data_IF_471846594170
#
_entry.id   IF_471846594170
#
_cell.length_a   1.000
_cell.length_b   1.000
_cell.length_c   1.000
_cell.angle_alpha   90.00
_cell.angle_beta   90.00
_cell.angle_gamma   90.00
#
_symmetry.space_group_name_H-M   'P 1'
#
loop_
_entity.id
_entity.type
_entity.pdbx_description
1 polymer ?
#
# COMPACT_ATOMS: atom_id res chain seq x y z
N UNK A 1 -46.54 -24.53 -35.02
CA UNK A 1 -47.23 -23.91 -35.36
C UNK A 1 -47.01 -22.66 -34.51
N UNK A 2 -47.05 -21.61 -34.88
CA UNK A 2 -47.28 -20.15 -34.67
C UNK A 2 -46.52 -19.58 -33.37
N UNK A 3 -45.47 -18.51 -33.74
CA UNK A 3 -44.98 -17.39 -33.34
C UNK A 3 -46.00 -16.61 -32.68
N UNK A 4 -46.04 -16.09 -31.26
CA UNK A 4 -46.88 -14.96 -31.00
C UNK A 4 -45.95 -13.73 -30.21
N UNK A 5 -45.80 -12.69 -31.45
CA UNK A 5 -45.38 -11.33 -31.35
C UNK A 5 -46.37 -9.95 -30.72
N UNK A 6 -45.61 -9.43 -29.68
CA UNK A 6 -45.29 -8.27 -29.56
C UNK A 6 -47.09 -7.80 -29.65
N UNK A 7 -47.31 -7.24 -28.30
CA UNK A 7 -48.11 -6.12 -28.48
C UNK A 7 -47.76 -4.89 -27.60
N UNK A 8 -47.37 -4.50 -28.42
CA UNK A 8 -46.62 -2.79 -27.91
C UNK A 8 -47.69 -1.62 -28.24
N UNK A 9 -49.29 -1.57 -27.39
CA UNK A 9 -49.64 -0.31 -27.61
C UNK A 9 -48.75 0.85 -27.75
N UNK A 10 -48.87 1.33 -29.12
CA UNK A 10 -48.59 2.77 -28.87
C UNK A 10 -49.42 4.04 -28.33
N UNK A 11 -48.98 4.55 -27.64
CA UNK A 11 -49.81 5.33 -27.01
C UNK A 11 -49.78 6.65 -28.16
N UNK A 12 -51.03 7.12 -28.41
CA UNK A 12 -51.19 8.24 -29.47
C UNK A 12 -50.50 9.57 -28.76
N UNK A 13 -49.62 10.49 -29.79
CA UNK A 13 -48.85 11.40 -29.74
C UNK A 13 -50.04 12.42 -29.63
N UNK A 14 -50.25 12.78 -28.32
CA UNK A 14 -50.73 14.07 -28.37
C UNK A 14 -50.14 15.06 -28.25
N UNK A 15 -50.05 15.71 -29.49
CA UNK A 15 -49.10 17.19 -29.29
C UNK A 15 -50.05 18.25 -29.50
N UNK A 16 -49.22 19.21 -28.43
CA UNK A 16 -50.25 20.70 -28.20
C UNK A 16 -49.54 21.16 -29.29
N UNK A 17 -50.49 21.94 -30.00
CA UNK A 17 -50.66 23.27 -30.31
C UNK A 17 -49.00 23.99 -30.52
N UNK A 18 -48.35 24.81 -31.32
CA UNK A 18 -47.50 26.19 -31.38
C UNK A 18 -47.83 27.17 -30.24
N UNK A 19 -47.55 27.16 -29.01
CA UNK A 19 -46.99 27.18 -27.92
C UNK A 19 -45.58 27.71 -27.56
N UNK A 20 -44.79 28.57 -27.44
CA UNK A 20 -44.03 29.05 -26.80
C UNK A 20 -43.63 28.50 -25.44
N UNK A 21 -42.98 27.21 -25.79
CA UNK A 21 -42.15 26.32 -24.84
C UNK A 21 -41.16 26.95 -23.99
N UNK A 22 -41.32 28.40 -22.83
CA UNK A 22 -40.74 29.23 -22.15
C UNK A 22 -39.28 28.06 -21.62
N UNK A 23 -38.13 28.73 -22.61
CA UNK A 23 -37.30 27.82 -22.59
C UNK A 23 -36.47 28.36 -21.18
N UNK A 24 -36.86 29.54 -20.76
CA UNK A 24 -36.35 29.88 -19.27
C UNK A 24 -36.88 29.35 -18.60
N UNK A 25 -37.85 28.30 -18.45
CA UNK A 25 -38.51 27.49 -17.73
C UNK A 25 -38.09 25.96 -17.90
N UNK A 26 -36.82 25.36 -18.46
CA UNK A 26 -35.58 24.47 -18.42
C UNK A 26 -35.32 24.65 -17.12
N UNK A 27 -35.76 23.43 -16.05
CA UNK A 27 -35.23 23.31 -15.00
C UNK A 27 -34.20 23.04 -14.88
N UNK A 28 -33.11 23.88 -15.05
CA UNK A 28 -31.47 23.61 -14.12
C UNK A 28 -31.71 22.30 -13.57
N UNK A 29 -30.34 21.12 -13.47
CA UNK A 29 -30.30 20.31 -13.66
C UNK A 29 -30.27 20.06 -11.69
N UNK A 30 -30.85 20.73 -11.44
CA UNK A 30 -30.07 21.32 -9.49
C UNK A 30 -31.04 20.95 -8.62
N UNK A 31 -32.27 19.86 -9.08
CA UNK A 31 -32.65 18.85 -7.66
C UNK A 31 -31.96 18.00 -7.54
N UNK A 32 -31.93 17.89 -6.19
CA UNK A 32 -31.30 17.26 -5.33
C UNK A 32 -31.88 15.34 -5.29
N UNK A 33 -33.02 15.12 -6.07
CA UNK A 33 -33.01 14.21 -6.56
C UNK A 33 -32.70 13.56 -7.40
N UNK A 34 -32.08 14.29 -8.53
CA UNK A 34 -31.63 14.21 -9.82
C UNK A 34 -29.82 13.59 -9.51
N UNK A 35 -29.48 14.55 -8.77
CA UNK A 35 -28.25 14.34 -8.27
C UNK A 35 -27.96 13.17 -7.20
N UNK A 36 -28.76 12.99 -6.36
CA UNK A 36 -28.90 11.64 -5.68
C UNK A 36 -29.09 10.51 -6.62
N UNK A 37 -29.91 10.65 -7.68
CA UNK A 37 -30.21 9.20 -8.66
C UNK A 37 -28.44 9.10 -9.53
N UNK A 38 -28.03 10.49 -10.09
CA UNK A 38 -26.75 10.73 -10.34
C UNK A 38 -25.35 10.01 -10.13
N UNK A 39 -25.57 9.76 -8.60
CA UNK A 39 -24.34 9.77 -7.51
C UNK A 39 -24.36 8.50 -6.57
N UNK A 40 -26.45 7.77 -7.08
CA UNK A 40 -26.42 5.99 -6.66
C UNK A 40 -25.13 5.05 -6.91
N UNK A 41 -24.25 4.99 -6.04
CA UNK A 41 -23.30 3.35 -6.10
C UNK A 41 -24.35 2.46 -5.77
N UNK A 42 -24.58 1.36 -6.27
CA UNK A 42 -25.12 -0.09 -5.50
C UNK A 42 -24.04 -0.88 -4.84
N UNK A 43 -24.88 -1.45 -3.59
CA UNK A 43 -24.26 -2.37 -2.93
C UNK A 43 -23.42 -3.37 -3.37
N UNK A 44 -22.63 -4.55 -2.46
CA UNK A 44 -21.78 -5.08 -3.27
C UNK A 44 -23.19 -6.48 -3.51
N UNK A 45 -22.44 -7.09 -4.42
CA UNK A 45 -22.97 -8.49 -4.78
C UNK A 45 -23.89 -9.42 -3.69
N UNK A 46 -22.97 -9.40 -2.73
CA UNK A 46 -23.37 -10.50 -1.80
C UNK A 46 -24.61 -9.55 -0.54
N UNK A 47 -24.92 -8.79 -0.77
CA UNK A 47 -26.34 -7.73 0.06
C UNK A 47 -27.69 -8.42 -0.94
N UNK A 48 -27.31 -8.71 -2.25
CA UNK A 48 -28.40 -8.88 -2.77
C UNK A 48 -29.58 -9.89 -2.49
N UNK A 49 -30.56 -9.97 -2.35
CA UNK A 49 -31.74 -11.57 -2.06
C UNK A 49 -31.28 -12.27 -2.15
N UNK A 50 -31.14 -13.30 -1.58
CA UNK A 50 -30.67 -15.11 -1.94
C UNK A 50 -31.71 -16.01 -2.93
N UNK A 51 -31.43 -15.92 -3.57
CA UNK A 51 -31.86 -16.56 -4.85
C UNK A 51 -32.54 -18.30 -4.28
N UNK A 52 -30.45 -19.14 -3.44
CA UNK A 52 -30.79 -20.43 -3.32
C UNK A 52 -31.31 -20.46 -1.86
N UNK A 53 -31.51 -19.51 -0.82
CA UNK A 53 -31.57 -19.80 0.67
C UNK A 53 -32.95 -19.29 1.25
N UNK A 54 -33.89 -20.48 1.61
CA UNK A 54 -35.23 -20.07 2.25
C UNK A 54 -35.22 -19.70 3.64
N UNK A 55 -34.11 -19.54 4.11
CA UNK A 55 -34.06 -19.48 5.62
C UNK A 55 -32.54 -17.96 5.95
N UNK A 56 -32.84 -17.46 6.97
CA UNK A 56 -32.09 -17.28 7.74
C UNK A 56 -30.54 -17.83 7.63
N UNK A 57 -29.36 -17.34 7.31
CA UNK A 57 -28.35 -17.11 7.78
C UNK A 57 -27.54 -16.41 7.68
N UNK A 58 -26.05 -16.70 8.19
CA UNK A 58 -25.13 -15.72 8.00
C UNK A 58 -24.00 -16.10 6.97
N UNK A 59 -24.14 -14.79 6.23
CA UNK A 59 -22.79 -14.77 5.12
C UNK A 59 -21.22 -14.50 5.64
N UNK A 60 -20.36 -14.97 5.33
CA UNK A 60 -18.88 -14.51 5.64
C UNK A 60 -18.88 -13.66 4.33
N UNK A 61 -18.56 -12.51 4.69
CA UNK A 61 -18.19 -11.21 3.46
C UNK A 61 -16.79 -10.58 3.95
N UNK A 62 -15.64 -10.99 3.44
CA UNK A 62 -14.83 -10.22 3.83
C UNK A 62 -14.61 -8.83 2.98
N UNK A 63 -14.14 -7.37 3.65
CA UNK A 63 -13.99 -6.68 2.48
C UNK A 63 -13.04 -6.05 2.01
N UNK A 64 -12.92 -5.86 1.06
CA UNK A 64 -11.46 -5.41 -0.20
C UNK A 64 -11.30 -4.23 0.28
N UNK A 65 -11.27 -3.85 1.74
CA UNK A 65 -10.62 -2.39 2.22
C UNK A 65 -9.29 -2.95 3.34
N UNK A 66 -8.16 -2.54 3.48
CA UNK A 66 -7.16 -2.24 4.28
C UNK A 66 -7.85 -2.62 6.02
N UNK A 67 -6.83 -3.74 6.92
CA UNK A 67 -7.46 -3.96 7.94
C UNK A 67 -7.12 -2.76 9.12
N UNK A 68 -7.93 -2.43 9.84
CA UNK A 68 -7.54 -1.58 10.96
C UNK A 68 -6.73 -2.22 11.82
N UNK A 69 -6.06 -1.67 12.80
CA UNK A 69 -5.29 -1.59 13.62
C UNK A 69 -5.69 -2.69 14.92
N UNK A 70 -6.73 -2.71 14.88
CA UNK A 70 -7.44 -3.88 16.37
C UNK A 70 -7.56 -5.17 15.68
N UNK A 71 -7.62 -5.49 14.25
CA UNK A 71 -6.96 -6.70 13.83
C UNK A 71 -6.20 -7.13 13.90
N UNK A 72 -5.46 -7.39 14.92
CA UNK A 72 -4.56 -7.98 15.56
C UNK A 72 -4.54 -9.47 15.12
N UNK A 73 -2.88 -9.44 14.45
CA UNK A 73 -2.72 -10.70 13.78
C UNK A 73 -2.54 -11.85 14.82
N UNK A 74 -2.67 -13.53 14.82
CA UNK A 74 -2.35 -14.10 15.68
C UNK A 74 -0.92 -14.45 16.36
N UNK A 75 0.08 -13.56 15.48
CA UNK A 75 1.50 -13.53 16.10
C UNK A 75 1.34 -12.32 17.24
N UNK A 76 0.75 -11.77 17.40
CA UNK A 76 0.30 -10.63 18.45
C UNK A 76 -0.47 -10.80 19.47
N UNK A 77 -0.88 -12.00 19.44
CA UNK A 77 -2.01 -12.79 20.68
C UNK A 77 -1.29 -12.78 21.74
N UNK A 78 -1.45 -13.11 22.86
CA UNK A 78 -0.82 -14.46 24.10
C UNK A 78 -1.61 -15.46 23.38
N UNK A 79 -0.42 -16.11 23.96
CA UNK A 79 -0.46 -18.05 23.73
C UNK A 79 -2.37 -18.05 24.00
N UNK A 80 -2.50 -17.87 25.33
CA UNK A 80 -4.07 -18.61 25.84
C UNK A 80 -4.93 -18.14 25.19
N UNK A 81 -5.22 -17.04 24.57
CA UNK A 81 -6.38 -16.15 23.79
C UNK A 81 -7.27 -17.03 23.28
N UNK A 82 -8.43 -17.17 22.78
CA UNK A 82 -9.05 -18.05 22.40
C UNK A 82 -9.32 -17.83 21.31
N UNK A 83 -9.29 -16.28 20.89
CA UNK A 83 -9.37 -16.59 19.36
C UNK A 83 -8.28 -17.20 18.65
N UNK A 84 -7.20 -16.77 19.06
CA UNK A 84 -6.32 -18.16 18.25
C UNK A 84 -6.99 -19.34 17.49
N UNK A 85 -7.69 -20.06 18.10
CA UNK A 85 -8.47 -21.36 17.91
C UNK A 85 -9.37 -20.66 16.46
N UNK A 86 -9.71 -19.44 16.40
CA UNK A 86 -11.16 -19.16 15.77
C UNK A 86 -10.46 -18.19 14.17
N UNK A 87 -9.34 -17.85 14.22
CA UNK A 87 -8.68 -17.48 13.42
C UNK A 87 -8.12 -18.61 12.33
N UNK A 88 -9.66 -18.50 11.22
CA UNK A 88 -9.23 -18.93 10.02
C UNK A 88 -9.09 -18.07 8.94
N UNK A 89 -7.77 -18.62 8.56
CA UNK A 89 -7.89 -17.55 7.56
C UNK A 89 -8.64 -17.41 6.39
N UNK A 90 -8.86 -15.72 6.64
CA UNK A 90 -9.47 -14.90 5.93
C UNK A 90 -8.69 -15.05 4.44
N UNK A 91 -7.77 -15.40 4.51
CA UNK A 91 -7.11 -15.87 2.91
C UNK A 91 -6.71 -17.12 2.21
N UNK A 92 -8.23 -17.69 2.61
CA UNK A 92 -8.34 -19.17 1.86
C UNK A 92 -9.80 -19.22 1.21
N UNK A 93 -10.44 -18.20 1.44
CA UNK A 93 -11.77 -17.85 0.78
C UNK A 93 -11.08 -18.11 -0.89
N UNK A 94 -10.68 -18.72 -1.19
CA UNK A 94 -11.04 -18.80 -3.17
C UNK A 94 -12.64 -18.02 -3.63
N UNK A 95 -12.20 -17.04 -3.92
CA UNK A 95 -13.67 -16.33 -4.69
C UNK A 95 -14.45 -17.63 -5.68
N UNK A 96 -15.57 -17.22 -5.34
CA UNK A 96 -16.62 -18.48 -5.69
C UNK A 96 -16.02 -17.88 -7.76
N UNK A 97 -15.93 -19.42 -7.96
CA UNK A 97 -14.96 -19.53 -8.88
C UNK A 97 -15.99 -18.49 -10.38
N UNK A 98 -15.12 -18.02 -10.95
CA UNK A 98 -15.33 -17.55 -12.25
C UNK A 98 -15.08 -18.73 -13.54
N UNK A 99 -16.01 -19.33 -14.01
CA UNK A 99 -15.70 -20.58 -14.68
C UNK A 99 -15.03 -20.59 -16.15
N UNK A 100 -13.75 -20.45 -15.89
CA UNK A 100 -12.33 -20.08 -16.83
C UNK A 100 -11.15 -20.13 -16.47
N UNK A 101 -10.40 -21.04 -15.44
CA UNK A 101 -9.18 -21.36 -16.22
C UNK A 101 -8.51 -21.99 -15.19
N UNK A 102 -8.44 -23.27 -15.79
CA UNK A 102 -6.72 -24.15 -15.21
C UNK A 102 -7.08 -24.71 -13.53
N UNK A 103 -7.84 -25.91 -13.21
CA UNK A 103 -6.62 -27.17 -12.82
C UNK A 103 -5.38 -26.60 -11.83
N UNK A 104 -5.55 -26.25 -10.57
CA UNK A 104 -4.59 -26.35 -9.67
C UNK A 104 -4.71 -27.77 -8.46
N UNK A 105 -4.02 -28.37 -8.71
CA UNK A 105 -4.10 -29.81 -7.58
C UNK A 105 -3.83 -28.64 -5.63
N UNK A 106 -4.74 -29.26 -5.05
CA UNK A 106 -3.90 -28.85 -3.35
C UNK A 106 -2.76 -29.36 -3.19
N UNK A 107 -1.44 -28.13 -2.86
CA UNK A 107 -0.37 -28.81 -2.32
C UNK A 107 -0.29 -28.75 -1.01
N UNK A 108 -0.10 -29.11 -0.15
CA UNK A 108 0.28 -29.23 1.17
C UNK A 108 1.59 -28.45 1.27
N UNK A 109 1.42 -27.38 2.19
CA UNK A 109 2.69 -26.78 2.97
C UNK A 109 3.41 -26.36 1.41
N UNK A 110 3.69 -25.42 0.79
CA UNK A 110 4.30 -24.13 0.12
C UNK A 110 4.56 -23.14 0.61
N UNK A 111 5.59 -22.65 1.29
CA UNK A 111 6.45 -21.68 1.46
C UNK A 111 6.81 -20.59 -0.08
N UNK A 112 5.77 -21.19 -0.85
CA UNK A 112 6.25 -20.75 -2.21
C UNK A 112 5.47 -19.71 -3.14
N UNK A 113 4.91 -18.91 -2.88
CA UNK A 113 5.18 -17.45 -3.74
C UNK A 113 4.70 -16.40 -2.38
N UNK A 114 5.55 -16.13 -1.56
CA UNK A 114 5.80 -14.56 -1.34
C UNK A 114 5.61 -13.49 -2.19
N UNK A 115 5.27 -12.60 -2.42
CA UNK A 115 5.77 -11.47 -3.33
C UNK A 115 7.28 -11.41 -3.57
N UNK A 116 7.75 -11.23 -4.31
CA UNK A 116 9.17 -10.64 -4.07
C UNK A 116 9.49 -9.62 -3.39
N UNK A 117 10.47 -9.68 -2.83
CA UNK A 117 10.51 -8.95 -1.19
C UNK A 117 10.90 -7.78 -1.69
N UNK A 118 10.92 -6.77 -1.28
CA UNK A 118 11.31 -5.31 -1.75
C UNK A 118 13.02 -4.93 -1.95
N UNK A 119 13.42 -5.46 -0.66
CA UNK A 119 14.74 -5.83 0.13
C UNK A 119 14.89 -7.08 -0.04
N UNK A 120 16.05 -7.68 -0.88
CA UNK A 120 16.64 -8.83 -0.95
C UNK A 120 17.32 -9.44 0.70
N UNK A 121 16.69 -10.40 0.58
CA UNK A 121 17.34 -11.32 2.04
C UNK A 121 18.95 -10.64 1.80
N UNK A 122 19.35 -10.91 3.14
CA UNK A 122 20.77 -10.58 3.17
C UNK A 122 20.91 -11.11 4.70
N UNK A 123 22.17 -12.38 4.87
CA UNK A 123 22.41 -12.77 5.89
C UNK A 123 23.59 -11.88 7.14
N UNK A 124 23.23 -11.93 8.38
CA UNK A 124 24.35 -10.80 8.88
C UNK A 124 25.50 -11.69 9.72
N UNK A 125 26.59 -11.35 9.11
CA UNK A 125 28.09 -11.66 9.38
C UNK A 125 28.56 -11.23 10.65
N UNK A 126 28.95 -11.80 11.84
CA UNK A 126 29.94 -11.17 12.94
C UNK A 126 30.89 -11.93 13.04
N UNK A 127 32.01 -11.74 11.73
CA UNK A 127 33.17 -12.07 11.70
C UNK A 127 34.22 -11.43 12.26
N UNK A 128 34.03 -9.88 12.45
CA UNK A 128 34.59 -9.21 12.83
C UNK A 128 35.42 -9.28 14.32
N UNK A 129 36.48 -9.02 14.52
CA UNK A 129 37.34 -9.89 16.24
C UNK A 129 37.43 -8.19 16.80
N UNK A 130 37.42 -8.35 18.14
CA UNK A 130 37.65 -7.28 18.84
C UNK A 130 38.99 -6.48 18.22
N UNK A 131 40.17 -7.15 18.30
CA UNK A 131 41.61 -6.88 17.85
C UNK A 131 41.30 -5.86 16.30
N UNK A 132 40.27 -6.22 15.55
CA UNK A 132 40.26 -5.45 14.06
C UNK A 132 39.47 -4.34 14.50
N UNK A 133 38.51 -4.69 15.10
CA UNK A 133 37.71 -3.04 15.45
C UNK A 133 38.43 -1.83 16.49
N UNK A 134 39.64 -2.87 16.92
CA UNK A 134 40.49 -1.64 16.68
C UNK A 134 41.80 -1.07 15.98
N UNK A 135 41.43 -1.98 14.93
CA UNK A 135 42.80 -1.68 13.75
C UNK A 135 41.68 -0.82 12.85
N UNK A 136 40.93 -0.91 12.86
CA UNK A 136 39.60 0.13 11.88
C UNK A 136 39.67 1.80 12.68
N UNK A 137 39.56 1.93 14.21
CA UNK A 137 39.69 2.54 15.00
C UNK A 137 41.07 3.68 14.50
N UNK A 138 41.88 2.96 14.89
CA UNK A 138 43.81 3.22 14.14
C UNK A 138 43.13 3.73 13.04
N UNK A 139 43.29 3.02 11.96
CA UNK A 139 43.29 3.59 10.87
C UNK A 139 42.68 4.28 10.04
N UNK A 140 41.49 4.65 10.82
CA UNK A 140 40.56 6.28 10.51
C UNK A 140 41.03 6.71 11.43
N UNK A 141 41.31 7.17 12.34
CA UNK A 141 41.79 8.37 12.81
C UNK A 141 43.11 8.79 12.38
N UNK A 142 44.20 7.94 11.73
CA UNK A 142 45.14 8.04 11.25
C UNK A 142 45.16 8.96 10.11
N UNK A 143 44.35 8.22 9.33
CA UNK A 143 43.85 9.04 7.70
C UNK A 143 42.78 8.75 7.59
N UNK A 144 41.89 9.98 8.02
CA UNK A 144 40.40 9.74 7.23
C UNK A 144 40.35 10.27 5.99
N UNK A 145 40.70 10.53 5.30
CA UNK A 145 40.62 10.85 3.86
C UNK A 145 41.04 9.33 3.20
N UNK A 146 42.23 8.82 3.54
CA UNK A 146 42.42 7.85 3.01
C UNK A 146 41.88 6.39 3.12
N UNK A 147 41.36 6.30 4.50
CA UNK A 147 40.80 4.88 5.24
C UNK A 147 39.52 5.40 5.37
N UNK A 148 38.69 5.75 4.33
CA UNK A 148 36.71 5.82 3.87
C UNK A 148 35.96 4.93 4.63
N UNK A 149 34.95 4.77 5.22
CA UNK A 149 34.12 3.88 5.59
C UNK A 149 34.08 2.82 4.57
N UNK A 150 33.84 3.31 2.88
CA UNK A 150 33.86 2.45 2.06
C UNK A 150 35.26 1.29 1.83
N UNK A 151 36.22 1.66 1.72
CA UNK A 151 37.47 0.84 1.94
C UNK A 151 37.62 0.58 3.67
N UNK A 152 37.37 0.58 4.05
CA UNK A 152 37.36 -0.06 5.87
C UNK A 152 36.43 -1.39 5.65
N UNK A 153 35.38 -0.94 5.17
CA UNK A 153 34.41 -2.47 4.66
C UNK A 153 34.41 -3.08 4.07
N UNK A 154 35.13 -2.81 2.58
CA UNK A 154 35.89 -3.57 1.98
C UNK A 154 37.00 -4.79 2.40
N UNK A 155 38.29 -3.78 3.14
CA UNK A 155 39.24 -4.30 4.36
C UNK A 155 38.64 -5.68 4.88
N UNK A 156 37.94 -5.02 5.89
CA UNK A 156 37.17 -6.14 6.47
C UNK A 156 36.09 -6.53 6.20
N UNK A 157 35.77 -7.03 5.13
CA UNK A 157 34.42 -7.44 4.17
C UNK A 157 32.95 -7.34 5.66
N UNK A 158 33.30 -5.97 5.78
CA UNK A 158 31.87 -5.70 6.81
C UNK A 158 31.23 -4.35 6.11
N UNK A 159 29.81 -4.29 7.07
CA UNK A 159 29.25 -3.15 6.48
C UNK A 159 29.58 -1.94 7.08
N UNK A 160 29.48 -0.99 5.78
CA UNK A 160 29.84 -0.02 6.26
C UNK A 160 29.29 1.29 7.25
N UNK A 161 27.84 0.81 7.79
CA UNK A 161 27.33 1.08 8.71
C UNK A 161 27.75 0.28 10.05
N UNK A 162 28.29 -0.80 10.23
CA UNK A 162 28.95 -1.12 11.30
C UNK A 162 30.66 -0.35 11.15
N UNK A 163 30.93 -0.09 10.30
CA UNK A 163 32.30 1.47 10.61
C UNK A 163 32.07 2.38 11.01
N UNK A 164 30.99 2.94 10.88
CA UNK A 164 30.28 4.14 11.12
C UNK A 164 29.94 3.95 12.72
N UNK A 165 29.59 2.27 13.15
CA UNK A 165 29.44 2.80 14.21
C UNK A 165 30.59 2.30 15.35
N UNK A 166 31.94 1.60 14.70
CA UNK A 166 32.79 1.61 15.10
C UNK A 166 33.61 3.36 15.57
N UNK A 167 33.86 3.65 14.38
CA UNK A 167 34.81 5.15 14.55
C UNK A 167 33.80 6.22 13.72
N UNK A 168 34.37 7.51 14.26
CA UNK A 168 33.67 8.55 13.75
C UNK A 168 34.86 9.69 13.61
N UNK A 169 34.72 10.50 12.28
CA UNK A 169 36.01 11.38 11.84
C UNK A 169 35.34 12.67 11.89
N UNK A 170 34.75 13.92 13.09
CA UNK A 170 34.58 14.62 12.74
C UNK A 170 35.11 15.55 11.86
N UNK A 171 36.39 16.30 11.60
CA UNK A 171 36.95 17.10 11.06
C UNK A 171 36.42 17.18 9.35
N UNK A 172 36.32 15.71 9.10
CA UNK A 172 35.53 15.22 7.57
C UNK A 172 34.32 15.34 7.53
N UNK A 173 33.23 15.00 8.81
CA UNK A 173 32.13 15.26 9.00
C UNK A 173 32.30 16.78 8.30
N UNK A 174 32.42 17.73 8.94
CA UNK A 174 32.17 19.19 8.87
C UNK A 174 32.67 19.66 8.00
N UNK A 175 33.94 19.32 6.88
CA UNK A 175 34.45 19.67 5.66
C UNK A 175 33.14 19.09 4.68
N UNK A 176 32.20 17.83 4.85
CA UNK A 176 31.52 17.30 3.78
C UNK A 176 30.09 18.21 4.47
N UNK A 177 30.18 18.69 5.45
CA UNK A 177 28.75 19.77 5.73
C UNK A 177 28.44 20.99 5.50
N UNK A 178 30.14 21.64 5.35
CA UNK A 178 30.52 22.71 4.30
C UNK A 178 30.04 22.63 2.40
N UNK A 179 30.82 21.66 2.18
CA UNK A 179 30.40 21.19 1.08
C UNK A 179 28.87 21.17 0.74
N UNK A 180 28.05 20.19 1.52
CA UNK A 180 26.39 20.17 1.00
C UNK A 180 25.88 21.80 1.61
N UNK A 181 26.19 22.10 2.21
CA UNK A 181 25.90 23.65 2.53
C UNK A 181 26.28 24.76 0.84
N UNK A 182 26.87 24.21 0.70
CA UNK A 182 27.65 25.11 -0.52
C UNK A 182 26.92 24.57 -1.68
N UNK A 183 26.36 23.15 -1.97
CA UNK A 183 25.82 22.57 -2.88
C UNK A 183 23.94 22.78 -2.74
N UNK A 184 23.71 22.97 -1.27
CA UNK A 184 22.51 23.22 -1.28
C UNK A 184 21.94 24.94 -1.27
N UNK A 185 23.14 25.80 -1.42
CA UNK A 185 22.89 27.14 -1.44
C UNK A 185 22.74 27.74 -2.80
N UNK A 186 23.34 26.85 -3.68
CA UNK A 186 22.84 26.57 -5.67
C UNK A 186 21.90 26.08 -5.98
N UNK A 187 20.87 26.04 -5.33
CA UNK A 187 20.04 25.49 -5.52
C UNK A 187 19.02 26.25 -5.73
N UNK A 188 18.48 26.56 -6.98
CA UNK A 188 16.92 27.16 -7.26
C UNK A 188 15.69 27.41 -6.17
N UNK A 189 14.70 27.86 -6.34
CA UNK A 189 14.06 27.82 -5.87
C UNK A 189 12.82 26.76 -5.47
N UNK A 190 12.41 26.60 -7.08
CA UNK A 190 11.62 25.21 -7.34
C UNK A 190 12.37 23.78 -6.49
N UNK A 191 13.73 23.87 -6.41
CA UNK A 191 14.35 22.58 -5.96
C UNK A 191 14.30 22.69 -4.84
N UNK A 192 14.47 23.74 -3.96
CA UNK A 192 14.49 23.96 -2.59
C UNK A 192 12.94 23.49 -1.69
N UNK A 193 12.20 24.44 -2.59
CA UNK A 193 10.37 23.72 -2.10
C UNK A 193 10.29 22.25 -2.37
N UNK A 194 10.68 21.68 -4.06
CA UNK A 194 10.56 20.32 -4.01
C UNK A 194 11.20 19.32 -2.92
N UNK A 195 12.63 19.85 -1.99
CA UNK A 195 13.23 19.37 -1.09
C UNK A 195 12.37 19.18 0.23
N UNK A 196 11.87 20.39 0.89
CA UNK A 196 11.84 20.75 2.08
C UNK A 196 9.97 19.87 1.82
N UNK A 197 9.45 20.18 0.80
CA UNK A 197 7.78 19.13 0.50
C UNK A 197 8.14 17.51 0.64
N UNK A 198 9.67 16.88 0.46
CA UNK A 198 9.69 15.93 0.59
C UNK A 198 9.93 15.50 1.49
N UNK A 199 10.56 16.53 2.73
CA UNK A 199 11.22 16.56 4.20
C UNK A 199 9.82 16.56 5.36
N UNK A 200 8.70 17.44 4.94
CA UNK A 200 7.62 17.17 4.97
C UNK A 200 6.35 16.23 5.53
N UNK A 201 6.50 14.95 3.85
CA UNK A 201 5.86 14.22 3.55
C UNK A 201 6.68 13.16 4.26
N UNK A 202 7.94 13.28 4.09
CA UNK A 202 8.22 11.72 5.43
C UNK A 202 8.45 11.80 6.63
N UNK A 203 7.92 13.42 7.40
CA UNK A 203 8.06 13.52 8.76
C UNK A 203 6.59 12.93 9.22
N UNK A 204 5.11 13.47 8.11
CA UNK A 204 3.94 12.93 8.40
C UNK A 204 3.62 11.50 7.89
N UNK A 205 4.91 10.75 7.01
CA UNK A 205 4.69 8.95 7.23
C UNK A 205 4.54 8.19 8.26
N UNK A 206 4.71 8.44 9.66
CA UNK A 206 4.65 8.09 10.93
C UNK A 206 3.98 8.83 12.16
N UNK A 207 2.98 9.75 11.26
CA UNK A 207 2.35 10.60 12.48
C UNK A 207 0.88 9.25 13.03
N UNK A 208 0.55 9.45 11.40
CA UNK A 208 -1.03 9.01 11.97
C UNK A 208 -1.05 7.26 11.74
N UNK A 209 -0.43 6.51 12.14
CA UNK A 209 -0.17 5.04 12.75
C UNK A 209 -1.03 4.78 13.83
#
# INVERSE_FOLDING_TARGET
MALSSLNGSIRPSLLPSTEWICTSCRRYQSSFRRTRKALRVKPDASFAPSATETQDHIVFNPPSSAPNVYHTPQKFLPANDPRRRFAAPTTSAKPPSTPGSSSGTQHPNNSSELPAPVRQPYEKKYHVTQAQVEEIRRLRAENPKQWTRVKLAEKFQCSQYFVSLCCCAPEIKEQRDRELAEIKSRWGRKKTEAREDRQTRKALWGRDV
#
